data_IF_201356173861
#
_entry.id   IF_201356173861
#
_cell.length_a   1.000
_cell.length_b   1.000
_cell.length_c   1.000
_cell.angle_alpha   90.00
_cell.angle_beta   90.00
_cell.angle_gamma   90.00
#
_symmetry.space_group_name_H-M   'P 1'
#
loop_
_entity.id
_entity.type
_entity.pdbx_description
1 polymer ?
#
# COMPACT_ATOMS: atom_id res chain seq x y z
N UNK A 1 -11.59 24.37 18.14
CA UNK A 1 -11.26 23.01 17.85
C UNK A 1 -11.60 22.39 16.97
N UNK A 2 -10.93 21.46 16.04
CA UNK A 2 -11.45 20.66 15.48
C UNK A 2 -11.85 19.24 16.34
N UNK A 3 -12.96 18.21 16.20
CA UNK A 3 -13.56 17.28 16.48
C UNK A 3 -13.91 16.41 16.39
N UNK A 4 -13.28 15.95 15.36
CA UNK A 4 -13.33 14.71 14.45
C UNK A 4 -11.79 14.17 13.97
N UNK A 5 -11.89 12.64 13.60
CA UNK A 5 -11.37 12.33 12.84
C UNK A 5 -11.62 11.59 11.73
N UNK A 6 -10.84 11.39 10.50
CA UNK A 6 -10.93 10.37 9.35
C UNK A 6 -9.73 9.32 9.35
N UNK A 7 -11.03 8.31 9.83
CA UNK A 7 -9.73 6.91 8.97
C UNK A 7 -10.11 6.31 7.72
N UNK A 8 -9.04 6.19 7.23
CA UNK A 8 -9.04 5.47 5.93
C UNK A 8 -8.68 4.28 6.32
N UNK A 9 -8.95 2.96 6.01
CA UNK A 9 -9.11 1.69 6.02
C UNK A 9 -9.40 1.11 4.22
N UNK A 10 -7.75 0.84 4.10
CA UNK A 10 -7.71 0.72 2.45
C UNK A 10 -7.42 -1.24 2.79
N UNK A 11 -8.58 -1.80 2.33
CA UNK A 11 -8.52 -3.62 2.65
C UNK A 11 -8.20 -3.76 0.88
N UNK A 12 -8.07 -5.28 1.21
CA UNK A 12 -8.00 -5.91 -0.07
C UNK A 12 -9.51 -6.07 -1.45
N UNK A 13 -10.41 -5.76 -0.88
CA UNK A 13 -11.69 -6.12 -1.33
C UNK A 13 -12.43 -4.52 -1.34
N UNK A 14 -11.94 -3.82 -0.38
CA UNK A 14 -12.93 -2.65 -0.85
C UNK A 14 -12.05 -1.08 0.17
N UNK A 15 -12.44 0.25 0.22
CA UNK A 15 -11.76 1.29 0.59
C UNK A 15 -13.45 1.50 1.58
N UNK A 16 -12.51 1.97 2.43
CA UNK A 16 -13.65 2.69 3.83
C UNK A 16 -13.56 3.59 4.27
N UNK A 17 -13.93 4.62 4.25
CA UNK A 17 -13.76 5.86 5.15
C UNK A 17 -14.68 6.45 6.35
N UNK A 18 -14.15 6.37 7.63
CA UNK A 18 -15.11 6.48 8.48
C UNK A 18 -14.87 7.93 9.32
N UNK A 19 -15.93 8.89 9.67
CA UNK A 19 -15.35 9.92 10.20
C UNK A 19 -15.80 9.44 12.01
N UNK A 20 -14.91 9.91 13.08
CA UNK A 20 -15.29 9.64 13.84
C UNK A 20 -15.73 11.26 14.86
N UNK A 21 -16.37 11.05 15.88
CA UNK A 21 -16.18 12.40 16.84
C UNK A 21 -15.19 11.98 17.79
N UNK A 22 -14.61 13.36 18.76
CA UNK A 22 -14.17 12.93 19.98
C UNK A 22 -14.27 11.85 21.20
N UNK A 23 -15.83 11.14 20.95
CA UNK A 23 -15.97 10.42 22.04
C UNK A 23 -16.06 8.96 21.17
N UNK A 24 -15.00 8.80 19.58
CA UNK A 24 -15.08 7.59 19.70
C UNK A 24 -16.01 7.04 18.40
N UNK A 25 -17.23 7.64 18.47
CA UNK A 25 -18.75 7.46 17.76
C UNK A 25 -18.41 7.24 16.47
N UNK A 26 -18.73 6.64 15.67
CA UNK A 26 -19.06 7.05 13.97
C UNK A 26 -20.09 7.74 13.88
N UNK A 27 -19.80 8.77 13.12
CA UNK A 27 -20.63 9.80 12.71
C UNK A 27 -21.43 9.39 11.21
N UNK A 28 -20.61 9.31 10.67
CA UNK A 28 -20.46 8.51 8.86
C UNK A 28 -19.75 7.82 8.57
N UNK A 29 -19.82 7.27 7.49
CA UNK A 29 -18.97 6.30 6.99
C UNK A 29 -19.29 5.96 5.06
N UNK A 30 -18.37 5.80 4.39
CA UNK A 30 -18.16 5.39 3.01
C UNK A 30 -17.46 4.63 2.89
N UNK A 31 -18.23 3.67 1.40
CA UNK A 31 -17.25 2.38 1.10
C UNK A 31 -17.57 2.15 -0.32
N UNK A 32 -16.49 1.62 -0.82
CA UNK A 32 -16.88 1.38 -2.33
C UNK A 32 -15.50 0.05 -2.79
N UNK A 33 -16.14 -0.69 -3.82
CA UNK A 33 -15.23 -2.07 -3.49
C UNK A 33 -14.16 -1.64 -4.81
N UNK A 34 -12.98 -2.57 -4.14
CA UNK A 34 -11.77 -2.42 -4.86
C UNK A 34 -12.00 -3.43 -5.90
N UNK A 35 -11.43 -3.17 -7.79
CA UNK A 35 -11.25 -4.12 -8.12
C UNK A 35 -10.25 -5.16 -8.25
N UNK A 36 -10.25 -6.50 -8.14
CA UNK A 36 -8.75 -6.88 -8.39
C UNK A 36 -8.57 -7.78 -9.80
N UNK A 37 -7.12 -8.13 -9.95
CA UNK A 37 -7.20 -8.32 -11.59
C UNK A 37 -6.31 -9.73 -11.23
N UNK A 38 -6.58 -10.69 -12.19
CA UNK A 38 -6.03 -12.02 -12.27
C UNK A 38 -5.37 -12.61 -13.49
N UNK A 39 -4.02 -11.56 -13.56
CA UNK A 39 -3.38 -11.73 -15.14
C UNK A 39 -3.33 -12.98 -15.35
N UNK A 40 -2.86 -13.75 -14.14
CA UNK A 40 -2.24 -15.82 -14.79
C UNK A 40 -3.03 -16.14 -13.07
N UNK A 41 -2.54 -17.24 -13.56
CA UNK A 41 -3.14 -18.18 -12.25
C UNK A 41 -2.05 -17.71 -11.01
N UNK A 42 -2.28 -17.73 -10.00
CA UNK A 42 -1.73 -17.50 -8.26
C UNK A 42 -1.08 -15.88 -8.45
N UNK A 43 -1.81 -14.69 -9.69
CA UNK A 43 -1.28 -13.50 -9.48
C UNK A 43 -2.29 -12.90 -9.60
N UNK A 44 -2.30 -11.91 -8.35
CA UNK A 44 -2.99 -10.61 -7.84
C UNK A 44 -2.86 -9.61 -7.98
N UNK A 45 -3.26 -8.67 -8.77
CA UNK A 45 -3.15 -7.36 -8.93
C UNK A 45 -4.15 -6.25 -8.56
N UNK A 46 -3.82 -5.10 -8.01
CA UNK A 46 -4.45 -4.00 -7.76
C UNK A 46 -4.28 -2.62 -8.96
N UNK A 47 -4.86 -1.84 -9.33
CA UNK A 47 -4.40 -0.37 -9.66
C UNK A 47 -4.47 0.41 -8.68
N UNK A 48 -3.29 0.95 -8.29
CA UNK A 48 -2.81 1.77 -7.43
C UNK A 48 -3.78 3.24 -7.73
N UNK A 49 -3.58 3.91 -8.89
CA UNK A 49 -4.58 4.79 -9.02
C UNK A 49 -6.09 4.94 -8.57
N UNK A 50 -6.37 3.31 -8.91
CA UNK A 50 -7.86 3.22 -8.71
C UNK A 50 -7.94 3.01 -7.03
N UNK A 51 -6.83 2.34 -6.43
CA UNK A 51 -6.67 2.61 -5.15
C UNK A 51 -6.99 3.82 -4.53
N UNK A 52 -5.99 5.18 -4.58
CA UNK A 52 -5.98 6.48 -4.56
C UNK A 52 -7.61 6.98 -4.63
N UNK A 53 -7.88 6.60 -5.99
CA UNK A 53 -9.27 7.51 -6.29
C UNK A 53 -10.35 6.92 -5.24
N UNK A 54 -10.45 5.75 -5.42
CA UNK A 54 -11.84 5.20 -4.07
C UNK A 54 -11.46 5.97 -2.57
N UNK A 55 -9.72 5.81 -1.98
CA UNK A 55 -9.30 6.58 -1.22
C UNK A 55 -9.89 8.07 -0.96
N UNK A 56 -9.77 9.22 -1.67
CA UNK A 56 -10.32 10.42 -2.35
C UNK A 56 -12.14 10.04 -2.22
N UNK A 57 -12.47 9.52 -3.24
CA UNK A 57 -13.94 9.43 -3.18
C UNK A 57 -14.49 9.16 -1.50
N UNK A 58 -14.07 8.21 -1.30
CA UNK A 58 -15.28 7.39 -0.04
C UNK A 58 -14.80 8.88 1.20
N UNK A 59 -13.66 9.41 1.57
CA UNK A 59 -13.19 10.47 2.35
C UNK A 59 -14.15 11.21 1.81
N UNK A 60 -14.31 12.02 0.72
CA UNK A 60 -14.90 12.95 0.59
C UNK A 60 -16.79 12.42 1.21
N UNK A 61 -17.09 11.69 0.51
CA UNK A 61 -18.36 10.93 0.62
C UNK A 61 -18.31 10.92 2.38
N UNK A 62 -17.75 10.49 2.77
CA UNK A 62 -17.98 10.13 4.27
C UNK A 62 -17.90 11.47 5.10
N UNK A 63 -17.40 12.51 5.10
CA UNK A 63 -17.23 13.90 5.45
C UNK A 63 -18.85 14.74 4.84
N UNK A 64 -19.42 14.41 3.70
CA UNK A 64 -20.18 15.32 2.84
C UNK A 64 -21.60 14.45 3.90
N UNK A 65 -21.44 12.96 4.23
CA UNK A 65 -22.22 12.56 5.05
C UNK A 65 -22.42 13.11 6.41
N UNK A 66 -21.45 13.71 7.04
CA UNK A 66 -21.12 13.99 8.20
C UNK A 66 -22.03 15.20 8.72
N UNK A 67 -22.47 16.13 7.66
CA UNK A 67 -22.48 17.47 7.40
C UNK A 67 -21.68 18.33 8.37
N UNK A 68 -20.10 17.52 8.46
CA UNK A 68 -19.09 18.80 9.11
C UNK A 68 -18.73 19.17 7.58
N UNK A 69 -17.81 20.44 8.13
CA UNK A 69 -16.79 20.88 7.15
C UNK A 69 -15.25 20.14 7.24
N UNK A 70 -14.63 20.06 5.85
CA UNK A 70 -13.18 19.11 6.09
C UNK A 70 -12.12 20.03 6.91
N UNK A 71 -12.17 21.25 7.39
CA UNK A 71 -11.68 21.95 8.62
C UNK A 71 -11.69 21.59 9.68
N UNK A 72 -12.98 20.54 9.76
CA UNK A 72 -13.22 20.02 11.48
C UNK A 72 -12.51 18.73 11.62
N UNK A 73 -11.95 18.32 10.66
CA UNK A 73 -11.14 17.24 10.61
C UNK A 73 -9.65 17.09 10.99
N UNK A 74 -9.13 17.06 12.69
CA UNK A 74 -8.60 17.29 13.47
C UNK A 74 -7.15 16.60 12.99
N UNK A 75 -6.98 15.01 12.26
CA UNK A 75 -6.48 14.38 11.92
C UNK A 75 -7.04 13.44 11.28
N UNK A 76 -5.83 12.44 10.14
CA UNK A 76 -6.15 11.40 9.12
C UNK A 76 -5.50 10.17 9.71
N UNK A 77 -6.25 9.12 9.69
CA UNK A 77 -5.63 7.59 10.20
C UNK A 77 -5.60 6.77 9.09
N UNK A 78 -4.32 6.59 8.96
CA UNK A 78 -4.61 5.26 7.53
C UNK A 78 -4.32 3.71 7.75
N UNK A 79 -5.10 2.84 8.12
CA UNK A 79 -4.75 1.37 7.67
C UNK A 79 -4.68 0.62 6.29
N UNK A 80 -4.16 -0.06 5.82
CA UNK A 80 -4.23 -1.00 5.05
C UNK A 80 -4.33 -2.64 4.84
N UNK A 81 -4.37 -2.87 3.63
CA UNK A 81 -3.81 -4.47 3.54
C UNK A 81 -1.94 -4.56 3.04
N UNK A 82 -1.58 -5.27 4.09
CA UNK A 82 -0.13 -5.05 4.50
C UNK A 82 0.24 -5.82 3.50
N UNK A 83 1.88 -5.67 3.11
CA UNK A 83 2.37 -6.80 1.94
C UNK A 83 2.26 -5.89 0.41
N UNK A 84 1.18 -5.47 0.37
CA UNK A 84 0.70 -5.20 -1.12
C UNK A 84 1.47 -4.15 -1.43
N UNK A 85 2.42 -4.31 -2.60
CA UNK A 85 3.75 -3.63 -3.04
C UNK A 85 3.21 -2.61 -4.03
N UNK A 86 3.42 -1.45 -3.56
CA UNK A 86 3.38 -0.69 -4.98
C UNK A 86 4.89 0.16 -5.46
N UNK A 87 5.39 0.32 -6.62
CA UNK A 87 6.59 0.86 -7.17
C UNK A 87 6.50 2.23 -7.99
N UNK A 88 6.73 3.47 -8.07
CA UNK A 88 6.36 4.61 -8.34
C UNK A 88 7.63 5.32 -8.90
N UNK A 89 7.57 6.28 -9.94
CA UNK A 89 8.73 7.39 -10.01
C UNK A 89 8.25 8.59 -9.24
N UNK A 90 9.20 8.64 -8.47
CA UNK A 90 9.46 9.76 -7.63
C UNK A 90 8.93 11.85 -8.20
N UNK A 91 9.13 11.21 -9.56
CA UNK A 91 8.98 12.71 -10.33
C UNK A 91 7.68 13.05 -10.97
N UNK A 92 6.96 11.98 -11.64
CA UNK A 92 6.15 12.20 -12.28
C UNK A 92 4.72 11.85 -11.27
N UNK A 93 5.14 11.10 -10.25
CA UNK A 93 4.45 9.93 -9.52
C UNK A 93 3.16 8.84 -9.86
N UNK A 94 3.80 8.45 -11.18
CA UNK A 94 3.46 7.06 -11.89
C UNK A 94 3.40 5.87 -11.26
N UNK A 95 2.57 5.12 -11.34
CA UNK A 95 3.56 4.18 -10.93
C UNK A 95 3.84 2.94 -12.13
N UNK A 96 4.86 2.42 -11.59
CA UNK A 96 5.56 1.93 -13.44
C UNK A 96 4.87 0.30 -13.24
N UNK A 97 4.20 -0.44 -12.62
CA UNK A 97 3.23 -1.15 -12.66
C UNK A 97 1.79 -1.56 -11.69
N UNK A 98 1.27 -2.35 -11.84
CA UNK A 98 0.23 -2.62 -10.71
C UNK A 98 0.47 -3.02 -9.55
N UNK A 99 0.00 -3.03 -8.48
CA UNK A 99 0.30 -3.11 -7.36
C UNK A 99 0.49 -4.97 -7.32
N UNK A 100 1.64 -5.32 -6.79
CA UNK A 100 1.17 -6.84 -6.57
C UNK A 100 0.66 -7.25 -4.88
N UNK A 101 -0.40 -7.55 -4.75
CA UNK A 101 -1.16 -7.74 -3.71
C UNK A 101 -0.62 -8.93 -2.98
N UNK A 102 -0.50 -9.01 -1.92
CA UNK A 102 -0.21 -10.42 -0.66
C UNK A 102 -0.23 -11.45 -1.01
N UNK A 103 -1.46 -11.73 -1.32
CA UNK A 103 -2.31 -12.64 -1.80
C UNK A 103 -1.26 -13.54 -2.90
N UNK A 104 -0.69 -12.84 -3.91
CA UNK A 104 0.29 -13.07 -5.03
C UNK A 104 1.60 -14.16 -4.81
N UNK A 105 1.07 -14.95 -5.60
CA UNK A 105 2.03 -16.07 -5.79
C UNK A 105 3.19 -16.40 -6.72
N UNK A 106 3.69 -15.00 -7.53
CA UNK A 106 4.43 -15.26 -9.15
C UNK A 106 5.67 -15.52 -8.54
N UNK A 107 5.81 -14.59 -7.23
CA UNK A 107 7.71 -15.28 -6.72
C UNK A 107 7.81 -16.46 -5.92
N UNK A 108 6.87 -17.36 -5.51
CA UNK A 108 7.21 -18.93 -5.21
C UNK A 108 8.48 -19.03 -5.54
N UNK A 109 8.61 -19.38 -6.91
CA UNK A 109 9.86 -20.20 -7.25
C UNK A 109 11.14 -19.59 -6.83
N UNK A 110 11.11 -17.74 -6.84
CA UNK A 110 12.47 -17.09 -5.88
C UNK A 110 12.41 -17.54 -4.93
N UNK A 111 10.99 -17.85 -3.99
CA UNK A 111 11.17 -17.76 -2.52
C UNK A 111 12.11 -19.19 -2.21
N UNK A 112 11.64 -20.36 -3.14
CA UNK A 112 12.06 -21.56 -2.74
C UNK A 112 13.53 -21.45 -3.19
N UNK A 113 14.25 -20.60 -4.35
CA UNK A 113 15.65 -20.53 -4.77
C UNK A 113 16.61 -20.05 -3.47
N UNK A 114 15.74 -19.07 -2.62
CA UNK A 114 16.35 -18.71 -1.76
C UNK A 114 16.63 -18.99 -0.53
N UNK A 115 15.61 -20.33 -0.77
CA UNK A 115 15.41 -21.30 0.76
C UNK A 115 16.84 -22.35 0.52
N UNK A 116 16.87 -23.11 -1.22
CA UNK A 116 17.82 -23.98 -1.18
C UNK A 116 19.17 -23.22 -1.28
N UNK A 117 19.58 -22.30 -1.37
CA UNK A 117 20.56 -21.59 -1.14
C UNK A 117 21.13 -21.08 0.66
N UNK A 118 20.13 -21.71 0.97
CA UNK A 118 20.59 -21.42 2.58
C UNK A 118 20.23 -20.31 3.10
N UNK A 119 19.84 -19.78 2.56
CA UNK A 119 19.26 -18.20 3.03
C UNK A 119 18.13 -17.76 4.37
N UNK A 120 17.37 -19.33 4.55
CA UNK A 120 16.50 -19.27 5.51
C UNK A 120 16.78 -19.14 6.79
N UNK A 121 17.57 -19.72 7.39
CA UNK A 121 18.44 -18.91 8.91
C UNK A 121 18.72 -17.67 9.29
N UNK A 122 19.76 -17.16 7.99
CA UNK A 122 19.75 -15.52 8.05
C UNK A 122 19.21 -14.50 7.98
N UNK A 123 17.79 -14.96 6.79
CA UNK A 123 17.11 -13.79 6.89
C UNK A 123 16.12 -13.73 8.60
N UNK A 124 15.54 -15.14 8.94
CA UNK A 124 14.79 -15.18 9.94
C UNK A 124 15.51 -14.47 11.01
N UNK A 125 16.77 -14.80 11.04
CA UNK A 125 18.17 -14.29 12.42
C UNK A 125 17.87 -12.53 11.74
N UNK A 126 18.02 -11.80 10.75
CA UNK A 126 17.61 -10.26 10.71
C UNK A 126 16.35 -10.01 11.14
N UNK A 127 15.22 -10.83 10.45
CA UNK A 127 14.25 -9.97 10.49
C UNK A 127 12.76 -10.87 11.52
N UNK A 128 13.14 -11.75 11.68
CA UNK A 128 12.34 -12.80 12.82
C UNK A 128 11.05 -13.68 11.59
N UNK A 129 11.46 -13.47 10.41
CA UNK A 129 10.29 -13.93 8.98
C UNK A 129 11.24 -14.72 8.20
N UNK A 130 10.05 -16.04 7.91
CA UNK A 130 10.16 -17.03 6.63
C UNK A 130 10.20 -16.25 5.68
N UNK A 131 10.98 -17.06 4.78
CA UNK A 131 10.76 -16.56 3.26
C UNK A 131 10.11 -17.33 2.41
N UNK A 132 9.14 -16.04 2.10
CA UNK A 132 7.31 -16.39 1.73
C UNK A 132 7.16 -15.55 0.69
N UNK A 133 6.72 -15.30 -0.48
CA UNK A 133 5.93 -14.45 -1.54
C UNK A 133 4.81 -14.18 -1.21
N UNK A 134 4.12 -13.81 0.11
CA UNK A 134 3.34 -13.24 0.97
C UNK A 134 4.17 -11.79 1.39
N UNK A 135 5.34 -11.98 1.55
CA UNK A 135 6.23 -10.40 1.94
C UNK A 135 6.81 -9.44 0.68
N UNK A 136 7.16 -8.14 0.70
CA UNK A 136 7.39 -7.33 -0.07
C UNK A 136 8.68 -7.29 -0.84
N UNK A 137 9.45 -7.84 -0.19
CA UNK A 137 11.07 -7.82 -1.17
C UNK A 137 11.03 -8.78 -2.39
N UNK A 138 10.54 -9.76 -2.16
CA UNK A 138 10.32 -10.49 -3.88
C UNK A 138 9.93 -10.20 -4.65
N UNK A 139 8.60 -9.48 -4.62
CA UNK A 139 8.04 -8.52 -5.67
C UNK A 139 8.53 -7.23 -5.77
N UNK A 140 9.22 -6.96 -4.96
CA UNK A 140 9.88 -5.55 -5.36
C UNK A 140 11.21 -6.27 -6.26
N UNK A 141 12.07 -7.20 -5.90
CA UNK A 141 13.19 -8.08 -6.94
C UNK A 141 12.56 -8.30 -8.40
N UNK A 142 11.03 -8.75 -8.28
CA UNK A 142 10.23 -8.81 -9.45
C UNK A 142 10.18 -7.96 -10.41
N UNK A 143 9.28 -7.11 -9.80
CA UNK A 143 8.90 -5.65 -11.13
C UNK A 143 10.62 -5.20 -11.14
N UNK A 144 11.39 -5.33 -10.80
CA UNK A 144 12.66 -4.61 -10.77
C UNK A 144 13.10 -5.53 -12.34
N UNK A 145 13.19 -6.31 -11.92
CA UNK A 145 14.02 -7.53 -13.24
C UNK A 145 13.23 -7.87 -14.36
N UNK A 146 11.38 -7.53 -14.05
CA UNK A 146 10.98 -7.60 -15.55
C UNK A 146 9.81 -6.18 -15.86
N UNK A 147 10.63 -5.16 -15.19
CA UNK A 147 9.93 -3.92 -15.95
C UNK A 147 11.09 -3.19 -16.43
N UNK A 148 11.34 -2.61 -17.36
CA UNK A 148 12.53 -2.63 -18.07
C UNK A 148 12.54 -0.72 -17.83
N UNK A 149 11.27 -0.29 -17.41
CA UNK A 149 11.35 1.35 -16.71
C UNK A 149 12.07 1.46 -15.60
N UNK A 150 12.07 0.47 -14.88
CA UNK A 150 12.59 0.67 -13.86
C UNK A 150 14.47 0.81 -13.73
N UNK A 151 14.87 -0.14 -14.57
CA UNK A 151 16.40 0.29 -14.54
C UNK A 151 16.77 1.78 -14.65
N UNK A 152 16.12 2.51 -15.62
CA UNK A 152 16.46 3.85 -15.18
C UNK A 152 16.24 4.28 -14.70
N UNK A 153 14.60 4.26 -13.82
CA UNK A 153 14.57 5.14 -12.31
C UNK A 153 15.32 4.42 -11.37
N UNK A 154 16.52 3.86 -11.55
CA UNK A 154 16.92 3.20 -10.06
C UNK A 154 18.21 4.05 -10.73
N UNK A 155 18.76 3.88 -12.26
CA UNK A 155 20.37 4.51 -11.87
C UNK A 155 19.54 6.54 -11.79
N UNK A 156 18.67 6.75 -11.62
CA UNK A 156 18.24 8.53 -11.75
C UNK A 156 17.96 8.02 -10.21
N UNK A 157 17.92 7.53 -9.41
CA UNK A 157 17.32 7.55 -7.86
C UNK A 157 15.68 8.23 -8.10
N UNK A 158 15.15 8.11 -9.07
CA UNK A 158 13.87 7.93 -8.86
C UNK A 158 12.42 7.36 -8.94
N UNK A 159 13.23 6.15 -8.61
CA UNK A 159 12.14 5.30 -8.27
C UNK A 159 12.25 4.77 -6.43
N UNK A 160 10.37 4.79 -6.29
CA UNK A 160 10.20 4.71 -4.97
C UNK A 160 9.48 3.24 -4.82
N UNK A 161 9.69 2.94 -3.36
CA UNK A 161 8.78 1.63 -3.44
C UNK A 161 7.68 1.64 -2.11
N UNK A 162 6.75 1.39 -1.70
CA UNK A 162 5.97 1.50 -0.61
C UNK A 162 5.15 0.34 -0.61
N UNK A 163 4.47 0.36 0.54
CA UNK A 163 3.49 -0.59 0.99
C UNK A 163 2.41 0.46 0.77
N UNK A 164 0.89 0.04 0.76
CA UNK A 164 -0.40 1.00 0.59
C UNK A 164 -0.38 2.18 1.18
N UNK A 165 0.27 2.48 2.97
CA UNK A 165 -0.31 3.45 3.56
C UNK A 165 1.27 4.26 2.98
N UNK A 166 2.24 4.39 2.63
CA UNK A 166 3.24 5.08 1.63
C UNK A 166 2.73 5.70 0.58
N UNK A 167 1.99 4.62 -0.20
CA UNK A 167 1.62 5.47 -1.26
C UNK A 167 0.31 6.31 -1.38
N UNK A 168 -0.35 6.10 -0.20
CA UNK A 168 -1.79 6.74 0.26
C UNK A 168 -1.16 8.06 0.87
N UNK A 169 -0.20 8.06 1.85
CA UNK A 169 0.47 9.12 2.52
C UNK A 169 0.84 10.19 1.09
N UNK A 170 2.08 8.92 0.36
CA UNK A 170 2.73 10.13 -0.29
C UNK A 170 1.88 10.77 -1.71
N UNK A 171 0.92 10.44 -1.74
CA UNK A 171 -0.46 10.60 -2.82
C UNK A 171 -0.90 11.65 -2.15
N UNK A 172 -1.55 11.57 -0.71
CA UNK A 172 -2.25 12.84 -0.15
C UNK A 172 -1.40 14.23 0.41
N UNK A 173 -0.33 13.99 0.30
CA UNK A 173 1.03 14.74 0.36
C UNK A 173 1.50 15.60 -1.32
N UNK A 174 1.15 15.44 -1.91
CA UNK A 174 1.77 15.76 -3.01
C UNK A 174 3.25 14.89 -3.27
N UNK A 175 3.56 14.03 -2.70
CA UNK A 175 5.20 13.72 -3.02
C UNK A 175 5.81 14.44 -1.82
N UNK A 176 5.30 15.40 -0.72
CA UNK A 176 6.31 15.86 -0.12
C UNK A 176 6.78 14.91 1.15
N UNK A 177 6.09 13.46 1.71
CA UNK A 177 5.90 12.85 2.30
C UNK A 177 6.17 11.29 1.47
N UNK A 178 7.53 10.85 2.37
CA UNK A 178 7.61 9.30 1.68
C UNK A 178 7.85 8.98 3.08
N UNK A 179 6.96 7.93 4.01
CA UNK A 179 6.93 7.66 5.22
C UNK A 179 5.99 6.39 5.35
N UNK A 180 6.32 5.23 5.79
CA UNK A 180 5.79 4.34 6.47
C UNK A 180 5.18 3.96 8.27
N UNK A 181 4.76 3.11 9.12
CA UNK A 181 4.65 2.83 10.05
C UNK A 181 5.56 1.62 10.18
N UNK A 182 5.50 1.40 11.77
CA UNK A 182 6.96 0.32 12.13
C UNK A 182 5.96 -1.17 11.98
N UNK A 183 4.60 -1.56 11.30
CA UNK A 183 4.38 -2.75 11.15
C UNK A 183 4.50 -3.03 9.46
N UNK A 184 3.99 -2.40 8.76
CA UNK A 184 4.36 -1.93 7.27
C UNK A 184 5.92 -2.08 6.95
N UNK A 185 6.69 -1.37 8.24
CA UNK A 185 8.12 -1.24 7.55
C UNK A 185 8.71 -2.94 7.89
N UNK A 186 8.58 -3.79 9.34
CA UNK A 186 9.01 -4.41 9.78
C UNK A 186 9.04 -6.04 8.78
N UNK A 187 7.38 -6.19 8.00
CA UNK A 187 7.08 -7.24 6.72
C UNK A 187 7.59 -6.82 5.57
N UNK A 188 7.75 -5.59 5.31
CA UNK A 188 8.52 -5.17 3.92
C UNK A 188 9.51 -5.65 3.94
N UNK A 189 10.50 -6.02 5.34
CA UNK A 189 12.13 -6.01 5.07
C UNK A 189 12.16 -7.82 4.71
N UNK A 190 11.63 -8.34 4.02
CA UNK A 190 11.92 -10.16 4.00
C UNK A 190 12.42 -10.09 2.56
#
# INVERSE_FOLDING_TARGET
MSKYILSIDQGTTSTRSIVFNNKFEIVSFDQIELKQYFPKDGCVEHDPKEIFETVLKTSKNAIKKSNIKPTDISAIGITNQRETTVLWDKETGEPVYKAIVWQDRRTVNYCKELQKKGYTKKIQKITGLVIDSYFSATKIKWIIDNIESTKKLLKENRLLFGTIDTWILWKLTEGRSHYTEATNALVASV
#
